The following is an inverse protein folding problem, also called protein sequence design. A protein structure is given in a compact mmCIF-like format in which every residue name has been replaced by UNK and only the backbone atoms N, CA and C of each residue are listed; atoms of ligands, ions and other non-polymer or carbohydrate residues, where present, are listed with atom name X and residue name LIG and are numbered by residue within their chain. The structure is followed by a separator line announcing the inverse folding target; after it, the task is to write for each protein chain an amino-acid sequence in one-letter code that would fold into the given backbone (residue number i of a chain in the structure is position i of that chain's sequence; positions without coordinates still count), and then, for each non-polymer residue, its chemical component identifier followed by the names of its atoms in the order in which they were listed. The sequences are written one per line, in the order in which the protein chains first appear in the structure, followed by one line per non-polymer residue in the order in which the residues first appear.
data_IF_807223186250
#
_entry.id   IF_807223186250
#
_cell.length_a   1.000
_cell.length_b   1.000
_cell.length_c   1.000
_cell.angle_alpha   90.00
_cell.angle_beta   90.00
_cell.angle_gamma   90.00
#
_symmetry.space_group_name_H-M   'P 1'
#
loop_
_entity.id
_entity.type
_entity.pdbx_description
1 polymer ?
#
# COMPACT_ATOMS: atom_id res chain seq x y z
N UNK A 1 -8.48 35.58 23.16
CA UNK A 1 -8.44 34.90 21.95
C UNK A 1 -8.23 33.60 21.97
N UNK A 2 -9.38 33.47 21.10
CA UNK A 2 -9.80 31.72 20.66
C UNK A 2 -9.22 31.46 19.65
N UNK A 3 -8.42 30.31 19.81
CA UNK A 3 -7.68 30.02 18.51
C UNK A 3 -8.27 29.15 17.63
N UNK A 4 -8.52 29.73 16.07
CA UNK A 4 -8.95 29.11 15.33
C UNK A 4 -8.24 27.51 14.88
N UNK A 5 -9.00 26.55 15.16
CA UNK A 5 -8.52 24.87 14.82
C UNK A 5 -8.80 24.95 13.26
N UNK A 6 -7.88 25.79 12.25
CA UNK A 6 -7.79 25.30 10.87
C UNK A 6 -7.07 24.05 10.84
N UNK A 7 -8.80 23.07 10.42
CA UNK A 7 -8.48 21.66 10.29
C UNK A 7 -8.19 22.03 8.25
N UNK A 8 -6.70 21.65 8.40
CA UNK A 8 -5.71 21.32 7.08
C UNK A 8 -6.11 20.33 6.18
N UNK A 9 -7.32 19.17 6.67
CA UNK A 9 -7.41 17.99 6.14
C UNK A 9 -7.83 17.97 4.81
N UNK A 10 -8.49 19.22 3.78
CA UNK A 10 -8.97 18.97 3.23
C UNK A 10 -8.60 18.36 1.49
N UNK A 11 -7.58 18.40 1.60
CA UNK A 11 -7.11 17.62 0.33
C UNK A 11 -6.04 16.37 0.20
N UNK A 12 -6.23 15.42 1.13
CA UNK A 12 -5.75 14.54 0.35
C UNK A 12 -6.34 13.66 -0.16
N UNK A 13 -6.16 13.74 -1.11
CA UNK A 13 -6.76 12.72 -2.52
C UNK A 13 -5.64 11.76 -2.13
N UNK A 14 -6.28 10.92 -1.37
CA UNK A 14 -5.86 9.59 -1.34
C UNK A 14 -6.41 8.43 -2.05
N UNK A 15 -6.20 8.05 -2.27
CA UNK A 15 -6.62 6.58 -3.10
C UNK A 15 -7.76 5.83 -2.15
N UNK A 16 -8.74 5.76 -2.40
CA UNK A 16 -9.88 4.57 -1.54
C UNK A 16 -9.57 3.57 -1.72
N UNK A 17 -8.82 2.77 -0.80
CA UNK A 17 -8.58 1.34 -0.56
C UNK A 17 -9.57 0.38 0.34
N UNK A 18 -10.26 -0.10 -0.28
CA UNK A 18 -11.14 -1.03 0.70
C UNK A 18 -10.21 -2.00 1.65
N UNK A 19 -10.10 -1.91 2.56
CA UNK A 19 -9.23 -2.42 3.85
C UNK A 19 -9.81 -3.99 3.95
N UNK A 20 -11.06 -4.43 3.27
CA UNK A 20 -11.55 -5.81 2.89
C UNK A 20 -10.76 -6.59 2.39
N UNK A 21 -9.81 -5.91 1.29
CA UNK A 21 -9.37 -6.51 0.42
C UNK A 21 -7.67 -6.83 0.84
N UNK A 22 -7.97 -8.13 1.37
CA UNK A 22 -6.80 -8.88 2.11
C UNK A 22 -6.28 -9.85 1.24
N UNK A 23 -4.86 -9.74 1.07
CA UNK A 23 -4.25 -10.86 0.23
C UNK A 23 -3.00 -11.40 0.17
N UNK A 24 -3.14 -13.16 -0.28
CA UNK A 24 -2.38 -13.73 0.30
C UNK A 24 -0.60 -13.62 0.32
N UNK A 25 0.28 -13.44 0.91
CA UNK A 25 1.86 -13.34 0.92
C UNK A 25 2.51 -14.40 1.69
N UNK A 26 3.57 -14.90 1.27
CA UNK A 26 4.55 -15.96 1.20
C UNK A 26 5.48 -15.93 1.87
N UNK A 27 5.97 -15.45 3.34
CA UNK A 27 7.12 -15.35 3.43
C UNK A 27 8.41 -15.79 3.15
N UNK A 28 9.50 -15.57 2.97
CA UNK A 28 10.46 -15.84 2.58
C UNK A 28 11.64 -16.29 3.37
N UNK A 29 11.92 -15.26 4.02
CA UNK A 29 12.47 -15.15 5.06
C UNK A 29 12.25 -15.10 6.79
N UNK A 30 12.58 -16.12 7.40
CA UNK A 30 12.39 -15.81 9.22
C UNK A 30 11.89 -13.99 9.66
N UNK A 31 10.81 -13.91 10.71
CA UNK A 31 10.70 -12.77 10.82
C UNK A 31 10.84 -13.28 11.86
N UNK A 32 10.81 -12.13 13.57
CA UNK A 32 9.79 -12.09 14.81
C UNK A 32 8.67 -12.95 14.74
N UNK A 33 7.66 -13.01 14.22
CA UNK A 33 6.53 -13.56 14.06
C UNK A 33 6.32 -14.47 13.40
N UNK A 34 7.08 -14.70 12.15
CA UNK A 34 6.30 -15.80 11.16
C UNK A 34 8.23 -16.32 10.67
N UNK A 35 7.46 -17.97 9.96
CA UNK A 35 8.77 -18.60 9.56
C UNK A 35 8.95 -18.54 8.06
N UNK A 36 9.59 -18.61 7.59
CA UNK A 36 9.63 -18.66 6.24
C UNK A 36 9.09 -20.03 5.47
N UNK A 37 8.26 -19.54 4.73
CA UNK A 37 6.99 -20.75 3.95
C UNK A 37 5.88 -20.10 4.75
N UNK A 38 5.91 -19.49 5.76
CA UNK A 38 4.30 -19.20 6.45
C UNK A 38 3.59 -18.44 5.21
N UNK A 39 2.18 -18.54 5.10
CA UNK A 39 0.90 -17.86 4.34
C UNK A 39 0.21 -17.04 5.07
N UNK A 40 0.00 -15.66 5.00
CA UNK A 40 -0.75 -14.85 5.81
C UNK A 40 -1.63 -13.81 5.06
N UNK A 41 -2.99 -13.81 5.51
CA UNK A 41 -3.62 -12.63 4.23
C UNK A 41 -3.02 -11.67 5.34
N UNK A 42 -2.94 -10.35 4.31
CA UNK A 42 -3.24 -9.11 4.83
C UNK A 42 -3.09 -8.41 3.96
N UNK A 43 -3.37 -6.85 4.17
CA UNK A 43 -3.66 -5.60 3.09
C UNK A 43 -2.71 -5.75 2.60
N UNK A 44 -3.27 -4.87 1.20
CA UNK A 44 -2.32 -4.33 0.03
C UNK A 44 -1.03 -3.91 0.16
N UNK A 45 -1.25 -2.70 1.31
CA UNK A 45 -0.15 -1.76 1.66
C UNK A 45 0.50 -2.42 2.64
N UNK A 46 0.50 -2.87 3.48
CA UNK A 46 1.51 -3.93 4.56
C UNK A 46 1.68 -5.00 3.57
N UNK A 47 1.06 -5.98 2.34
CA UNK A 47 1.81 -6.53 1.04
C UNK A 47 3.33 -5.68 0.49
N UNK A 48 2.61 -4.45 -0.19
CA UNK A 48 3.65 -3.91 -0.28
C UNK A 48 4.90 -3.56 0.02
N UNK A 49 4.68 -3.07 1.49
CA UNK A 49 5.97 -2.54 2.55
C UNK A 49 6.51 -3.58 2.52
N UNK A 50 6.03 -5.03 3.06
CA UNK A 50 7.15 -6.29 2.99
C UNK A 50 7.52 -6.74 2.16
N UNK A 51 6.52 -6.46 0.87
CA UNK A 51 7.33 -7.19 -0.29
C UNK A 51 8.68 -5.64 -0.71
N UNK A 52 8.99 -5.02 -0.38
CA UNK A 52 9.83 -3.81 -0.75
C UNK A 52 11.37 -3.93 0.37
N UNK A 53 10.73 -4.58 1.37
CA UNK A 53 11.70 -4.82 2.83
C UNK A 53 12.27 -6.18 2.09
N UNK A 54 11.40 -7.20 0.98
CA UNK A 54 12.55 -8.42 0.57
C UNK A 54 11.61 -9.29 1.75
N UNK A 55 11.01 -9.47 2.52
CA UNK A 55 10.25 -10.21 3.13
C UNK A 55 9.36 -11.48 2.82
N UNK A 56 8.88 -10.81 2.46
CA UNK A 56 7.84 -12.19 1.74
C UNK A 56 7.99 -12.07 -0.21
N UNK A 57 7.11 -13.01 -0.65
CA UNK A 57 6.96 -12.90 -1.61
C UNK A 57 5.46 -12.90 -2.05
N UNK A 58 4.48 -12.19 -3.01
CA UNK A 58 3.64 -11.30 -3.51
C UNK A 58 2.83 -12.79 -4.67
N UNK A 59 2.20 -13.07 -4.21
CA UNK A 59 1.51 -13.86 -5.67
C UNK A 59 1.17 -13.41 -6.85
N UNK A 60 1.41 -13.83 -7.83
CA UNK A 60 1.00 -13.13 -9.10
C UNK A 60 0.06 -12.62 -9.43
N UNK A 61 -1.16 -12.93 -8.72
CA UNK A 61 -2.56 -11.78 -8.62
C UNK A 61 -2.48 -10.69 -8.12
N UNK A 62 -1.65 -11.09 -6.74
CA UNK A 62 -1.82 -9.35 -5.95
C UNK A 62 0.11 -8.49 -6.66
N UNK A 63 0.72 -9.21 -7.42
CA UNK A 63 1.65 -8.20 -7.87
C UNK A 63 1.43 -7.41 -8.90
N UNK A 64 0.14 -7.85 -9.58
CA UNK A 64 -0.46 -7.40 -10.64
C UNK A 64 -1.21 -6.11 -10.18
N UNK A 65 -2.01 -6.62 -9.48
CA UNK A 65 -2.79 -5.38 -8.65
C UNK A 65 -1.60 -3.95 -7.89
N UNK A 66 -0.66 -4.26 -7.68
CA UNK A 66 0.45 -3.55 -7.03
C UNK A 66 1.01 -2.66 -8.31
N UNK A 67 1.21 -3.66 -9.47
CA UNK A 67 1.69 -2.42 -10.41
C UNK A 67 0.59 -1.40 -10.73
N UNK A 68 -0.70 -2.22 -10.91
CA UNK A 68 -1.69 -1.22 -11.59
C UNK A 68 -2.10 0.21 -9.86
N UNK A 69 -1.62 -0.43 -8.81
CA UNK A 69 -1.87 1.00 -8.10
C UNK A 69 -0.61 1.47 -7.68
N UNK A 70 0.28 1.28 -8.50
CA UNK A 70 1.27 2.32 -8.52
C UNK A 70 1.56 2.59 -9.69
N UNK A 71 0.90 2.15 -10.77
CA UNK A 71 0.86 3.20 -12.00
C UNK A 71 0.12 4.15 -12.00
N UNK A 72 -1.64 3.67 -11.44
CA UNK A 72 -2.51 4.69 -11.25
C UNK A 72 -1.89 6.02 -10.45
N UNK A 73 -1.24 5.67 -9.13
CA UNK A 73 0.00 6.67 -8.34
C UNK A 73 0.36 7.56 -9.12
N UNK A 74 1.13 6.70 -10.26
CA UNK A 74 2.20 7.94 -11.12
C UNK A 74 0.94 8.72 -12.05
N UNK A 75 0.38 8.09 -12.77
CA UNK A 75 -0.41 9.05 -12.85
C UNK A 75 -1.36 10.00 -12.50
N UNK A 76 -1.92 9.91 -11.27
CA UNK A 76 -2.37 11.03 -10.74
C UNK A 76 -1.34 12.35 -10.44
N UNK A 77 0.07 11.86 -9.63
CA UNK A 77 1.15 12.74 -9.69
C UNK A 77 1.27 13.16 -10.64
N UNK A 78 1.97 12.84 -12.16
CA UNK A 78 1.68 13.67 -13.17
C UNK A 78 0.79 14.23 -13.77
N UNK A 79 -0.63 14.19 -13.48
CA UNK A 79 -1.47 14.99 -13.93
C UNK A 79 -1.81 16.60 -13.34
N UNK A 80 -1.45 16.59 -11.81
CA UNK A 80 -1.21 17.67 -10.47
C UNK A 80 0.01 17.91 -10.89
N UNK A 81 1.30 17.99 -11.56
CA UNK A 81 2.34 18.29 -11.87
C UNK A 81 2.35 18.95 -12.92
N UNK A 82 1.60 18.21 -14.29
CA UNK A 82 1.48 19.57 -15.06
C UNK A 82 0.55 20.55 -14.95
N UNK A 83 -0.27 20.83 -14.00
CA UNK A 83 -1.59 22.24 -13.63
C UNK A 83 -0.84 22.79 -12.90
N UNK A 84 0.26 22.85 -12.32
CA UNK A 84 1.00 24.14 -11.27
C UNK A 84 1.64 24.69 -12.37
#
# INVERSE_FOLDING_TARGET
MKRTNKNTQKDRKGIVMSLSDVYEVTFTKNTTYHKKGDKKLVSLPIAMKLSDQGKVKLDEATTQKVKELKEGIKEVTEKEAAKA
#
